data_IF_030182600400
#
_entry.id   IF_030182600400
#
_cell.length_a   1.000
_cell.length_b   1.000
_cell.length_c   1.000
_cell.angle_alpha   90.00
_cell.angle_beta   90.00
_cell.angle_gamma   90.00
#
_symmetry.space_group_name_H-M   'P 1'
#
loop_
_entity.id
_entity.type
_entity.pdbx_description
1 polymer ?
#
# COMPACT_ATOMS: atom_id res chain seq x y z
N UNK A 1 -6.58 1.12 22.32
CA UNK A 1 -5.84 2.15 22.25
C UNK A 1 -4.41 1.59 21.64
N UNK A 2 -3.64 2.61 21.08
CA UNK A 2 -2.61 2.04 20.64
C UNK A 2 -1.37 2.38 21.55
N UNK A 3 -0.61 1.28 21.19
CA UNK A 3 0.25 1.53 22.41
C UNK A 3 2.13 1.93 21.27
N UNK A 4 2.10 3.01 22.42
CA UNK A 4 3.16 3.86 21.93
C UNK A 4 3.11 5.90 21.30
N UNK A 5 3.86 6.34 21.58
CA UNK A 5 3.67 7.55 20.99
C UNK A 5 4.01 8.10 20.13
N UNK A 6 4.75 7.41 19.21
CA UNK A 6 5.62 7.62 18.34
C UNK A 6 5.52 6.69 16.60
N UNK A 7 5.29 7.17 15.81
CA UNK A 7 5.52 5.98 14.73
C UNK A 7 6.22 6.59 13.78
N UNK A 8 7.27 5.43 12.63
CA UNK A 8 8.28 5.55 11.58
C UNK A 8 7.87 4.87 10.50
N UNK A 9 7.79 5.96 9.48
CA UNK A 9 7.70 5.26 7.86
C UNK A 9 8.78 4.90 7.10
N UNK A 10 9.90 4.29 7.07
CA UNK A 10 10.68 4.13 6.15
C UNK A 10 10.44 4.10 4.79
N UNK A 11 11.33 4.90 3.80
CA UNK A 11 11.25 5.30 2.29
C UNK A 11 11.05 3.76 1.98
N UNK A 12 9.68 3.21 1.35
CA UNK A 12 9.20 2.01 0.68
C UNK A 12 10.67 2.30 -0.58
N UNK A 13 10.86 1.16 -0.71
CA UNK A 13 11.61 0.59 -1.95
C UNK A 13 10.24 0.22 -3.08
N UNK A 14 11.31 0.46 -4.65
CA UNK A 14 10.22 -0.02 -5.04
C UNK A 14 11.60 -1.14 -6.22
N UNK A 15 10.66 -2.34 -5.80
CA UNK A 15 11.84 -3.60 -6.63
C UNK A 15 11.29 -4.73 -7.37
N UNK A 16 9.85 -4.31 -7.68
CA UNK A 16 8.88 -4.66 -8.88
C UNK A 16 9.81 -4.47 -10.39
N UNK A 17 9.35 -5.73 -10.96
CA UNK A 17 9.94 -5.87 -12.74
C UNK A 17 9.78 -5.06 -13.71
N UNK A 18 8.57 -4.34 -13.55
CA UNK A 18 8.21 -3.74 -14.20
C UNK A 18 7.80 -2.22 -13.26
N UNK A 19 9.13 -0.69 -13.41
CA UNK A 19 8.79 0.15 -12.66
C UNK A 19 7.79 1.31 -13.20
N UNK A 20 7.23 1.72 -12.23
CA UNK A 20 6.60 3.33 -12.38
C UNK A 20 7.08 3.67 -11.82
N UNK A 21 7.86 4.97 -12.08
CA UNK A 21 8.60 5.59 -11.21
C UNK A 21 7.73 6.90 -10.35
N UNK A 22 8.44 7.08 -9.02
CA UNK A 22 7.84 7.57 -7.97
C UNK A 22 6.69 7.63 -7.42
N UNK A 23 6.03 5.84 -7.39
CA UNK A 23 4.76 5.19 -6.82
C UNK A 23 5.20 4.77 -5.33
N UNK A 24 6.28 4.26 -4.98
CA UNK A 24 7.30 4.44 -3.79
C UNK A 24 6.82 5.57 -2.94
N UNK A 25 6.93 6.46 -3.25
CA UNK A 25 7.19 7.78 -2.52
C UNK A 25 5.71 8.20 -2.46
N UNK A 26 4.81 7.75 -2.92
CA UNK A 26 2.73 8.28 -3.16
C UNK A 26 2.88 7.25 -1.93
N UNK A 27 3.36 5.83 -2.02
CA UNK A 27 2.77 4.66 -1.20
C UNK A 27 3.32 5.55 -0.01
N UNK A 28 4.56 5.31 0.72
CA UNK A 28 5.48 5.95 1.54
C UNK A 28 4.38 7.24 2.43
N UNK A 29 3.59 8.44 2.11
CA UNK A 29 3.25 9.49 1.94
C UNK A 29 1.54 8.83 2.53
N UNK A 30 1.16 8.16 1.96
CA UNK A 30 0.13 7.66 1.90
C UNK A 30 -0.31 6.87 3.05
N UNK A 31 0.87 5.62 3.22
CA UNK A 31 0.50 4.97 4.35
C UNK A 31 1.27 6.32 6.09
N UNK A 32 2.29 7.28 5.79
CA UNK A 32 2.46 7.85 7.02
C UNK A 32 0.64 9.30 6.92
N UNK A 33 0.53 9.57 6.32
CA UNK A 33 -0.78 10.14 6.18
C UNK A 33 -2.05 9.36 7.19
N UNK A 34 -2.00 8.15 6.37
CA UNK A 34 -3.54 7.42 7.13
C UNK A 34 -3.57 7.03 8.62
N UNK A 35 -1.95 6.95 8.78
CA UNK A 35 -1.78 6.97 10.27
C UNK A 35 -1.86 8.36 11.21
N UNK A 36 -1.29 9.01 10.46
CA UNK A 36 -1.63 10.36 10.96
C UNK A 36 -2.95 10.34 11.50
N UNK A 37 -3.78 10.45 10.58
CA UNK A 37 -5.11 10.84 10.35
C UNK A 37 -6.18 10.26 11.41
N UNK A 38 -5.58 8.67 11.67
CA UNK A 38 -6.64 7.89 12.46
C UNK A 38 -5.99 7.13 14.39
N UNK A 39 -4.98 8.28 14.88
CA UNK A 39 -4.28 7.99 15.60
C UNK A 39 -3.84 9.27 16.38
N UNK A 40 -3.56 9.21 17.22
CA UNK A 40 -3.14 10.30 17.87
C UNK A 40 -1.66 10.49 18.53
N UNK A 41 -0.70 9.12 16.95
CA UNK A 41 0.51 9.65 17.08
C UNK A 41 1.28 10.03 16.52
N UNK A 42 2.76 10.62 17.04
CA UNK A 42 3.37 11.69 16.18
C UNK A 42 4.52 10.86 14.87
N UNK A 43 4.42 11.37 14.14
CA UNK A 43 5.39 11.01 12.86
C UNK A 43 6.94 11.51 13.46
N UNK A 44 7.88 10.38 13.58
CA UNK A 44 9.19 10.73 13.58
C UNK A 44 9.82 9.72 12.75
N UNK A 45 11.30 10.75 12.11
CA UNK A 45 12.38 10.33 11.17
C UNK A 45 13.03 8.76 11.68
N UNK A 46 13.37 9.29 13.32
CA UNK A 46 14.24 7.97 14.05
C UNK A 46 13.12 7.42 15.02
N UNK A 47 14.18 5.76 15.23
CA UNK A 47 13.55 5.50 16.98
C UNK A 47 12.35 5.52 16.96
N UNK A 48 11.14 5.49 16.41
CA UNK A 48 9.66 5.15 16.25
C UNK A 48 9.25 4.14 17.56
N UNK A 49 8.54 4.26 17.82
CA UNK A 49 7.99 3.26 18.56
C UNK A 49 7.33 2.23 18.11
N UNK A 50 6.33 2.62 17.08
CA UNK A 50 6.18 1.59 15.68
C UNK A 50 6.72 2.17 14.30
N UNK A 51 7.32 1.13 13.88
CA UNK A 51 8.25 1.43 12.65
C UNK A 51 7.75 0.38 11.53
N UNK A 52 7.14 0.70 10.18
CA UNK A 52 7.02 0.38 9.56
C UNK A 52 7.93 0.59 8.12
N UNK A 53 8.40 -0.60 7.42
CA UNK A 53 9.17 -0.83 6.00
C UNK A 53 8.79 -1.58 5.20
N UNK A 54 9.38 -1.98 4.21
CA UNK A 54 8.90 -2.73 3.11
C UNK A 54 9.33 -1.93 1.77
N UNK A 55 8.76 -2.69 0.71
CA UNK A 55 9.25 -2.79 -0.89
C UNK A 55 7.65 -2.96 -1.71
N UNK A 56 7.73 -1.94 -2.29
CA UNK A 56 6.46 -2.72 -3.58
C UNK A 56 7.12 -3.62 -4.03
N UNK A 57 6.91 -4.74 -4.22
CA UNK A 57 7.23 -5.86 -5.04
C UNK A 57 7.05 -6.67 -6.24
N UNK A 58 5.86 -6.04 -7.09
CA UNK A 58 5.01 -6.28 -7.70
C UNK A 58 4.13 -5.04 -8.10
N UNK A 59 4.21 -4.89 -9.69
CA UNK A 59 3.34 -4.26 -9.96
C UNK A 59 3.18 -4.88 -11.57
N UNK A 60 1.80 -5.42 -11.82
CA UNK A 60 1.87 -5.57 -12.94
C UNK A 60 0.55 -5.94 -14.00
N UNK A 61 0.63 -5.90 -15.07
CA UNK A 61 -0.74 -5.62 -16.19
C UNK A 61 -1.10 -7.31 -16.58
N UNK A 62 -2.65 -7.29 -16.29
CA UNK A 62 -2.70 -8.73 -16.83
C UNK A 62 -4.00 -8.36 -17.66
N UNK A 63 -4.30 -9.24 -18.80
CA UNK A 63 -5.80 -8.99 -19.58
C UNK A 63 -6.60 -9.75 -19.11
N UNK A 64 -7.97 -9.34 -19.16
CA UNK A 64 -8.87 -9.79 -18.78
C UNK A 64 -9.97 -10.35 -19.83
N UNK A 65 -10.46 -10.95 -19.77
CA UNK A 65 -11.07 -11.20 -21.27
C UNK A 65 -12.09 -10.70 -20.92
N UNK A 66 -13.31 -10.65 -21.94
CA UNK A 66 -14.53 -10.38 -21.81
C UNK A 66 -15.76 -11.59 -21.20
N UNK A 67 -16.58 -11.37 -20.19
CA UNK A 67 -17.50 -12.23 -19.87
C UNK A 67 -18.66 -11.74 -20.31
N UNK A 68 -19.72 -12.69 -19.50
CA UNK A 68 -20.88 -12.21 -19.51
C UNK A 68 -21.48 -11.34 -18.93
N UNK A 69 -21.16 -11.10 -17.89
CA UNK A 69 -21.39 -10.35 -17.39
C UNK A 69 -20.80 -8.26 -17.48
N UNK A 70 -19.16 -8.55 -18.28
CA UNK A 70 -18.68 -7.49 -18.67
C UNK A 70 -18.25 -7.67 -20.08
N UNK A 71 -18.96 -6.49 -20.68
CA UNK A 71 -18.79 -7.27 -22.18
C UNK A 71 -17.59 -6.42 -23.12
N UNK A 72 -16.90 -5.75 -22.52
CA UNK A 72 -15.96 -5.19 -23.20
C UNK A 72 -14.22 -5.97 -21.95
N UNK A 73 -13.17 -5.89 -22.96
CA UNK A 73 -12.29 -6.94 -22.24
C UNK A 73 -11.75 -5.42 -21.29
N UNK A 74 -10.64 -5.49 -20.41
CA UNK A 74 -10.39 -4.83 -19.70
C UNK A 74 -9.21 -5.53 -19.06
N UNK A 75 -8.00 -4.51 -18.41
CA UNK A 75 -6.83 -4.90 -17.93
C UNK A 75 -7.23 -4.51 -16.68
N UNK A 76 -6.32 -5.72 -16.04
CA UNK A 76 -5.98 -5.83 -14.86
C UNK A 76 -4.63 -4.97 -13.95
N UNK A 77 -4.31 -4.12 -13.10
CA UNK A 77 -3.46 -3.37 -12.44
C UNK A 77 -3.08 -4.38 -11.27
N UNK A 78 -1.90 -5.13 -10.84
CA UNK A 78 -2.04 -5.66 -9.25
C UNK A 78 -0.70 -5.04 -9.02
N UNK A 79 -0.81 -4.68 -7.97
CA UNK A 79 0.42 -3.91 -6.85
C UNK A 79 0.68 -4.83 -5.50
N UNK A 80 1.62 -5.21 -5.50
CA UNK A 80 1.95 -5.81 -4.01
C UNK A 80 3.13 -4.95 -3.19
N UNK A 81 2.98 -4.85 -2.15
CA UNK A 81 3.29 -4.14 -1.17
C UNK A 81 4.20 -5.42 0.06
N UNK A 82 5.39 -5.54 0.27
CA UNK A 82 5.78 -6.15 1.24
C UNK A 82 5.77 -5.49 2.32
N UNK A 83 5.33 -5.75 3.77
CA UNK A 83 5.72 -4.78 4.76
C UNK A 83 6.60 -5.55 5.83
N UNK A 84 6.90 -5.00 6.41
CA UNK A 84 7.99 -5.55 8.03
C UNK A 84 7.41 -4.34 8.54
N UNK A 85 6.81 -4.45 9.81
CA UNK A 85 6.16 -3.78 11.09
C UNK A 85 6.35 -4.52 12.20
N UNK A 86 7.60 -2.97 13.22
CA UNK A 86 7.97 -3.12 14.26
C UNK A 86 7.15 -2.65 15.65
N UNK A 87 6.95 -3.19 16.52
CA UNK A 87 5.84 -2.61 18.04
C UNK A 87 7.62 -2.91 18.80
N UNK A 88 7.54 -1.68 19.03
CA UNK A 88 9.20 -2.32 20.33
C UNK A 88 8.05 -2.29 21.35
N UNK A 89 7.08 -1.79 22.00
CA UNK A 89 6.36 -1.75 23.34
C UNK A 89 5.47 -3.27 22.91
N UNK A 90 5.62 -3.82 22.61
CA UNK A 90 4.77 -5.05 21.85
C UNK A 90 5.26 -6.35 20.65
N UNK A 91 6.45 -6.99 21.13
CA UNK A 91 7.23 -7.36 20.29
C UNK A 91 6.16 -8.59 19.69
N UNK A 92 5.13 -9.29 20.30
CA UNK A 92 4.33 -10.05 20.17
C UNK A 92 3.42 -9.26 18.32
N UNK A 93 3.54 -8.19 18.21
CA UNK A 93 2.80 -7.68 17.13
C UNK A 93 3.33 -7.62 16.42
N UNK A 94 4.60 -7.57 15.91
CA UNK A 94 5.57 -7.68 15.09
C UNK A 94 5.33 -8.68 14.46
N UNK A 95 5.28 -8.71 12.68
CA UNK A 95 4.85 -9.01 11.18
C UNK A 95 5.71 -8.77 10.30
N UNK A 96 5.80 -9.54 9.19
CA UNK A 96 6.17 -9.24 8.17
C UNK A 96 5.20 -9.79 6.86
N UNK A 97 4.69 -9.06 6.14
CA UNK A 97 3.33 -9.43 5.52
C UNK A 97 3.36 -9.00 4.20
N UNK A 98 3.05 -9.16 3.05
CA UNK A 98 2.42 -9.43 1.93
C UNK A 98 0.97 -8.93 1.55
N UNK A 99 0.99 -7.34 1.12
CA UNK A 99 -0.52 -6.62 0.78
C UNK A 99 -0.65 -6.69 -0.76
N UNK A 100 -1.85 -6.93 -1.03
CA UNK A 100 -2.16 -7.08 -2.82
C UNK A 100 -3.51 -6.21 -2.60
N UNK A 101 -3.55 -5.69 -3.92
CA UNK A 101 -4.78 -5.26 -3.89
C UNK A 101 -4.29 -4.76 -5.77
N UNK A 102 -5.87 -4.62 -6.38
CA UNK A 102 -5.91 -4.48 -8.11
C UNK A 102 -7.08 -3.81 -8.39
N UNK A 103 -6.36 -2.76 -10.05
CA UNK A 103 -7.71 -2.32 -10.11
C UNK A 103 -8.11 -2.43 -11.95
N UNK A 104 -9.55 -2.55 -11.61
CA UNK A 104 -9.78 -2.84 -13.35
C UNK A 104 -9.91 -1.36 -14.41
N UNK A 105 -9.30 -1.41 -15.43
CA UNK A 105 -9.64 -0.45 -16.44
C UNK A 105 -9.69 -1.23 -17.79
N UNK A 106 -10.35 -0.21 -18.93
CA UNK A 106 -10.94 -0.99 -20.20
C UNK A 106 -9.44 -0.73 -20.54
N UNK A 107 -9.51 -2.27 -21.47
CA UNK A 107 -8.34 -2.08 -22.24
C UNK A 107 -8.20 -1.28 -23.12
N UNK A 108 -9.03 -0.55 -24.17
CA UNK A 108 -9.18 0.51 -24.93
C UNK A 108 -8.19 1.42 -24.25
N UNK A 109 -8.14 1.92 -22.76
CA UNK A 109 -7.30 3.06 -22.36
C UNK A 109 -5.81 2.57 -21.55
N UNK A 110 -5.13 3.82 -22.13
CA UNK A 110 -3.37 3.51 -21.47
C UNK A 110 -3.59 3.83 -19.86
N UNK A 111 -3.02 3.10 -19.27
CA UNK A 111 -2.18 3.07 -17.97
C UNK A 111 -1.24 4.46 -17.95
N UNK A 112 -1.71 5.61 -18.02
CA UNK A 112 -1.20 6.53 -17.76
C UNK A 112 -2.25 7.98 -17.69
N UNK A 113 -1.64 9.08 -16.54
CA UNK A 113 -2.62 10.35 -16.87
C UNK A 113 -3.83 9.91 -15.89
N UNK A 114 -4.98 10.30 -15.82
CA UNK A 114 -6.40 10.06 -14.83
C UNK A 114 -6.32 8.91 -14.74
N UNK A 115 -6.07 8.04 -15.51
CA UNK A 115 -6.49 6.41 -15.76
C UNK A 115 -5.43 5.45 -14.51
N UNK A 116 -4.16 6.11 -14.47
CA UNK A 116 -2.94 5.62 -14.01
C UNK A 116 -3.43 6.05 -12.16
N UNK A 117 -3.42 7.70 -12.73
CA UNK A 117 -3.78 8.20 -11.06
C UNK A 117 -5.11 7.67 -10.53
N UNK A 118 -6.04 7.55 -10.69
CA UNK A 118 -7.51 6.64 -9.69
C UNK A 118 -6.71 5.06 -10.17
N UNK A 119 -6.28 4.62 -10.92
CA UNK A 119 -5.74 3.21 -10.22
C UNK A 119 -4.85 3.28 -9.08
N UNK A 120 -3.78 3.36 -9.08
CA UNK A 120 -3.07 3.97 -8.00
C UNK A 120 -3.54 4.46 -6.49
N UNK A 121 -4.37 5.53 -6.75
CA UNK A 121 -5.19 5.91 -5.71
C UNK A 121 -6.31 4.83 -4.89
N UNK A 122 -6.76 3.71 -5.69
CA UNK A 122 -7.65 3.16 -5.11
C UNK A 122 -6.84 1.70 -4.39
N UNK A 123 -5.74 1.20 -5.54
CA UNK A 123 -5.00 -0.01 -5.05
C UNK A 123 -4.44 0.55 -3.48
N UNK A 124 -3.60 1.87 -3.49
CA UNK A 124 -2.89 2.36 -2.45
C UNK A 124 -4.29 2.29 -1.26
N UNK A 125 -5.09 3.32 -1.25
CA UNK A 125 -6.28 3.12 -0.19
C UNK A 125 -6.45 2.10 0.34
N UNK A 126 -6.61 0.49 -0.68
CA UNK A 126 -6.93 -0.55 0.05
C UNK A 126 -5.98 -1.19 0.71
N UNK A 127 -4.60 -1.39 0.35
CA UNK A 127 -3.46 -1.69 1.05
C UNK A 127 -2.98 -1.02 2.17
N UNK A 128 -2.88 0.34 2.17
CA UNK A 128 -2.71 1.15 3.56
C UNK A 128 -3.70 0.85 4.54
N UNK A 129 -4.91 0.81 4.05
CA UNK A 129 -6.32 0.57 5.36
C UNK A 129 -5.72 -1.61 6.00
N UNK A 130 -5.63 -2.21 4.84
CA UNK A 130 -5.45 -3.16 5.27
C UNK A 130 -3.67 -3.15 6.02
N UNK A 131 -2.93 -2.41 6.11
CA UNK A 131 -1.87 -2.60 6.73
C UNK A 131 -1.74 -1.63 7.82
N UNK A 132 -2.78 -1.04 8.22
CA UNK A 132 -3.70 -0.30 9.18
C UNK A 132 -3.91 -1.07 10.41
N UNK A 133 -5.23 -1.74 9.68
CA UNK A 133 -6.42 -2.48 10.81
C UNK A 133 -5.43 -4.34 11.34
N UNK A 134 -4.82 -4.58 10.19
CA UNK A 134 -3.00 -5.70 10.84
C UNK A 134 -2.24 -4.99 11.93
N UNK A 135 -1.79 -3.73 11.68
CA UNK A 135 -0.98 -3.43 12.95
C UNK A 135 -1.51 -2.94 14.20
N UNK A 136 -2.70 -1.78 13.98
CA UNK A 136 -3.07 -1.04 15.01
C UNK A 136 -4.44 -1.05 15.02
N UNK A 137 -5.19 -1.78 14.33
CA UNK A 137 -6.86 -2.31 14.31
C UNK A 137 -7.12 -3.27 15.17
N UNK A 138 -6.55 -4.24 15.82
CA UNK A 138 -6.49 -5.48 16.46
C UNK A 138 -7.03 -5.32 17.42
N UNK A 139 -7.75 -6.05 17.69
CA UNK A 139 -8.46 -5.88 19.16
C UNK A 139 -9.56 -7.33 19.52
#
# INVERSE_FOLDING_TARGET
PVDGKTFQVNYFQNNAELIEPGIERTFTLRLQDLIQNQTNLNLTKNGGDLIYEGEITDYRITPMMATADIQAAQNRLTIRVNVRFTNKNKEADDFEKSFEFFYDYPATKQLNGPTLDNAIKVIFERITQDIFNESLAKW
#
